data_IF_289353228336
#
_entry.id   IF_289353228336
#
_cell.length_a   1.000
_cell.length_b   1.000
_cell.length_c   1.000
_cell.angle_alpha   90.00
_cell.angle_beta   90.00
_cell.angle_gamma   90.00
#
_symmetry.space_group_name_H-M   'P 1'
#
loop_
_entity.id
_entity.type
_entity.pdbx_description
1 polymer ?
#
# COMPACT_ATOMS: atom_id res chain seq x y z
N UNK A 1 30.23 -6.66 -1.57
CA UNK A 1 28.63 -5.45 -1.04
C UNK A 1 29.06 -5.24 -0.34
N UNK A 2 28.50 -3.71 -0.30
CA UNK A 2 29.08 -2.81 1.00
C UNK A 2 27.60 -3.09 2.30
N UNK A 3 28.13 -3.18 3.53
CA UNK A 3 27.03 -3.87 4.38
C UNK A 3 25.89 -2.31 4.42
N UNK A 4 24.51 -3.06 4.13
CA UNK A 4 23.59 -1.94 4.61
C UNK A 4 23.76 -1.29 5.68
N UNK A 5 23.52 0.27 5.92
CA UNK A 5 23.12 0.97 7.17
C UNK A 5 21.99 0.23 7.84
N UNK A 6 22.22 0.40 9.15
CA UNK A 6 21.42 -0.61 10.17
C UNK A 6 19.46 -0.55 10.05
N UNK A 7 19.08 1.06 9.26
CA UNK A 7 18.01 1.34 8.85
C UNK A 7 17.84 0.61 7.81
N UNK A 8 18.02 0.50 6.88
CA UNK A 8 18.56 0.06 5.52
C UNK A 8 18.26 -1.63 5.63
N UNK A 9 18.46 -2.41 6.46
CA UNK A 9 18.48 -3.67 7.34
C UNK A 9 16.70 -3.76 7.87
N UNK A 10 16.72 -2.82 8.69
CA UNK A 10 15.19 -3.07 9.10
C UNK A 10 14.61 -2.80 8.45
N UNK A 11 14.74 -2.01 7.16
CA UNK A 11 13.29 -1.46 6.30
C UNK A 11 13.27 -3.02 5.33
N UNK A 12 14.23 -3.69 4.86
CA UNK A 12 13.99 -4.91 4.30
C UNK A 12 13.92 -6.18 5.17
N UNK A 13 13.91 -5.89 6.72
CA UNK A 13 13.45 -7.13 7.01
C UNK A 13 11.92 -6.93 7.51
N UNK A 14 11.24 -5.91 7.51
CA UNK A 14 10.19 -5.58 7.83
C UNK A 14 9.37 -5.66 6.04
N UNK A 15 9.98 -5.23 5.07
CA UNK A 15 9.59 -5.57 3.80
C UNK A 15 9.09 -6.70 3.99
N UNK A 16 10.06 -7.56 4.39
CA UNK A 16 9.28 -8.90 4.29
C UNK A 16 7.52 -9.49 4.39
N UNK A 17 7.72 -8.23 5.71
CA UNK A 17 6.30 -8.15 6.64
C UNK A 17 5.29 -7.89 5.19
N UNK A 18 5.35 -6.83 4.22
CA UNK A 18 4.45 -6.79 3.25
C UNK A 18 4.57 -7.66 2.10
N UNK A 19 5.58 -8.40 2.05
CA UNK A 19 5.34 -9.47 0.99
C UNK A 19 4.68 -10.57 1.57
N UNK A 20 4.98 -10.94 2.92
CA UNK A 20 4.31 -12.06 3.37
C UNK A 20 2.83 -12.01 3.68
N UNK A 21 2.49 -10.72 4.16
CA UNK A 21 0.87 -10.23 4.12
C UNK A 21 0.06 -9.69 3.00
N UNK A 22 0.81 -10.15 1.49
CA UNK A 22 0.13 -10.53 0.57
C UNK A 22 -0.07 -12.15 0.14
N UNK A 23 0.98 -12.61 0.44
CA UNK A 23 1.19 -14.02 0.47
C UNK A 23 -0.02 -15.09 1.25
N UNK A 24 -0.01 -14.31 2.61
CA UNK A 24 -0.53 -15.22 3.45
C UNK A 24 -2.36 -14.85 3.28
N UNK A 25 -2.87 -13.64 2.45
CA UNK A 25 -4.04 -13.79 2.74
C UNK A 25 -4.35 -14.75 1.35
N UNK A 26 -3.44 -14.89 0.37
CA UNK A 26 -3.53 -15.66 -0.97
C UNK A 26 -3.71 -17.13 -0.18
N UNK A 27 -2.74 -17.79 0.78
CA UNK A 27 -2.87 -18.87 0.80
C UNK A 27 -4.26 -19.12 1.88
N UNK A 28 -4.54 -18.02 3.03
CA UNK A 28 -5.57 -18.50 3.56
C UNK A 28 -7.19 -18.62 2.61
N UNK A 29 -7.04 -17.64 1.64
CA UNK A 29 -8.17 -17.72 0.49
C UNK A 29 -8.26 -19.06 0.04
N UNK A 30 -6.90 -19.36 -0.50
CA UNK A 30 -7.21 -21.08 -0.79
C UNK A 30 -7.55 -21.85 0.09
N UNK A 31 -7.12 -22.14 1.15
CA UNK A 31 -7.21 -22.90 2.52
C UNK A 31 -8.73 -22.92 3.38
N UNK A 32 -8.84 -21.26 3.26
CA UNK A 32 -10.60 -21.03 3.98
C UNK A 32 -11.36 -20.99 2.76
N UNK A 33 -12.26 -19.96 3.27
CA UNK A 33 -13.40 -19.71 2.76
C UNK A 33 -12.85 -18.86 0.67
N UNK A 34 -13.20 -19.50 -0.28
CA UNK A 34 -12.75 -18.10 -1.39
C UNK A 34 -13.34 -16.79 -1.35
N UNK A 35 -12.66 -16.30 -1.77
CA UNK A 35 -12.92 -14.48 -2.06
C UNK A 35 -13.21 -14.78 -3.51
N UNK A 36 -13.72 -13.01 -3.93
CA UNK A 36 -14.06 -13.17 -4.93
C UNK A 36 -13.04 -12.79 -5.50
N UNK A 37 -12.33 -13.17 -6.90
CA UNK A 37 -11.64 -12.81 -7.73
C UNK A 37 -10.64 -11.52 -7.85
N UNK A 38 -11.72 -10.51 -8.05
CA UNK A 38 -10.69 -9.15 -7.76
C UNK A 38 -10.39 -8.59 -6.76
N UNK A 39 -10.84 -9.43 -5.04
CA UNK A 39 -9.87 -9.30 -3.84
C UNK A 39 -8.50 -10.31 -3.93
N UNK A 40 -8.96 -11.42 -4.49
CA UNK A 40 -7.41 -12.29 -5.12
C UNK A 40 -6.36 -11.06 -5.99
N UNK A 41 -6.89 -10.44 -6.64
CA UNK A 41 -6.20 -9.68 -7.46
C UNK A 41 -5.61 -8.61 -6.89
N UNK A 42 -6.24 -7.72 -5.55
CA UNK A 42 -5.69 -7.07 -4.83
C UNK A 42 -4.64 -7.42 -3.97
N UNK A 43 -4.75 -8.77 -3.44
CA UNK A 43 -4.18 -9.42 -2.64
C UNK A 43 -2.69 -10.29 -3.45
N UNK A 44 -2.68 -10.25 -4.43
CA UNK A 44 -1.78 -10.48 -5.69
C UNK A 44 -1.02 -9.24 -6.11
N UNK A 45 -1.25 -8.01 -5.99
CA UNK A 45 -0.81 -6.50 -6.25
C UNK A 45 0.38 -6.30 -5.00
N UNK A 46 -0.32 -6.56 -3.80
CA UNK A 46 0.38 -6.91 -1.96
C UNK A 46 1.68 -7.23 -2.64
N UNK A 47 1.63 -8.80 -3.00
CA UNK A 47 2.98 -9.42 -3.18
C UNK A 47 3.76 -8.52 -3.98
N UNK A 48 3.46 -8.13 -5.56
CA UNK A 48 4.15 -7.69 -6.68
C UNK A 48 4.62 -6.75 -5.53
N UNK A 49 4.20 -5.82 -4.95
CA UNK A 49 4.47 -4.40 -4.14
C UNK A 49 6.19 -4.96 -2.86
N UNK A 50 5.41 -6.09 -2.52
CA UNK A 50 6.14 -6.78 -0.98
C UNK A 50 7.83 -7.27 -2.01
N UNK A 51 7.82 -7.63 -3.11
CA UNK A 51 8.94 -7.71 -4.22
C UNK A 51 9.60 -6.81 -4.27
N UNK A 52 8.82 -5.60 -4.57
CA UNK A 52 9.74 -4.38 -5.06
C UNK A 52 10.12 -3.59 -3.70
N UNK A 53 9.31 -3.73 -2.62
CA UNK A 53 9.90 -3.19 -1.12
C UNK A 53 11.11 -3.59 -0.73
N UNK A 54 11.04 -5.39 -1.00
CA UNK A 54 12.13 -5.94 -0.20
C UNK A 54 13.34 -5.81 -1.18
N UNK A 55 13.26 -5.67 -2.48
CA UNK A 55 14.25 -5.19 -3.47
C UNK A 55 14.87 -4.24 -3.30
N UNK A 56 14.48 -3.07 -3.29
CA UNK A 56 14.60 -1.40 -3.23
C UNK A 56 15.40 -1.28 -1.99
N UNK A 57 15.22 -1.73 -0.56
CA UNK A 57 15.54 -1.49 0.65
C UNK A 57 17.08 -2.87 0.75
N UNK A 58 16.71 -4.14 -0.07
CA UNK A 58 17.56 -4.79 0.45
C UNK A 58 18.99 -4.95 -0.67
N UNK A 59 18.77 -4.46 -1.37
CA UNK A 59 19.79 -4.51 -2.82
C UNK A 59 19.56 -3.24 -3.75
N UNK A 60 18.39 -2.00 -3.63
CA UNK A 60 18.14 -0.81 -4.39
C UNK A 60 19.34 0.29 -3.47
N UNK A 61 19.44 0.12 -1.96
CA UNK A 61 19.97 1.03 -1.75
C UNK A 61 21.55 1.03 -1.70
N UNK A 62 22.09 0.26 -2.04
CA UNK A 62 23.84 0.52 -1.89
C UNK A 62 24.11 -0.41 -3.74
N UNK A 63 22.99 -1.18 -4.13
CA UNK A 63 23.47 -2.05 -5.58
C UNK A 63 23.10 -2.04 -6.88
N UNK A 64 24.14 -1.63 -7.71
CA UNK A 64 23.69 -1.68 -9.37
C UNK A 64 23.58 -2.53 -10.41
N UNK A 65 23.39 -3.84 -9.62
CA UNK A 65 23.29 -4.74 -9.91
C UNK A 65 22.17 -5.26 -10.92
N UNK A 66 20.70 -4.76 -10.38
CA UNK A 66 19.28 -4.92 -10.83
C UNK A 66 18.99 -3.70 -11.28
N UNK A 67 19.58 -3.05 -11.78
CA UNK A 67 19.18 -1.35 -12.33
C UNK A 67 19.07 -0.34 -11.17
N UNK A 68 18.71 1.12 -11.57
CA UNK A 68 19.56 2.18 -10.76
C UNK A 68 18.43 1.95 -9.49
N UNK A 69 18.55 2.76 -8.25
CA UNK A 69 17.97 2.75 -7.16
C UNK A 69 16.56 3.43 -7.42
N UNK A 70 16.80 4.86 -8.26
CA UNK A 70 15.50 5.35 -8.61
C UNK A 70 14.42 4.86 -9.47
N UNK A 71 14.81 3.61 -9.86
CA UNK A 71 13.92 2.47 -11.07
C UNK A 71 13.48 1.81 -9.38
N UNK A 72 13.68 1.19 -8.78
CA UNK A 72 13.44 0.44 -7.73
C UNK A 72 12.55 1.22 -6.85
N UNK A 73 12.75 2.72 -6.47
CA UNK A 73 11.47 3.14 -5.80
C UNK A 73 10.72 4.04 -6.42
N UNK A 74 10.49 3.94 -7.89
CA UNK A 74 9.70 3.86 -8.69
C UNK A 74 8.40 3.04 -8.65
N UNK A 75 9.08 1.78 -8.75
CA UNK A 75 8.58 0.42 -8.76
C UNK A 75 7.82 0.44 -7.42
N UNK A 76 8.41 0.41 -6.06
CA UNK A 76 7.86 0.28 -4.84
C UNK A 76 6.70 0.83 -4.55
N UNK A 77 6.92 2.43 -4.62
CA UNK A 77 5.90 3.23 -4.30
C UNK A 77 4.91 3.26 -5.12
N UNK A 78 5.39 3.10 -6.69
CA UNK A 78 4.66 3.17 -7.52
C UNK A 78 3.57 1.51 -7.72
N UNK A 79 3.75 0.58 -7.32
CA UNK A 79 2.95 -0.93 -6.44
C UNK A 79 2.09 -0.46 -5.97
N UNK A 80 2.20 0.45 -4.60
CA UNK A 80 1.46 0.45 -3.78
C UNK A 80 0.18 1.32 -4.56
N UNK A 81 0.71 2.15 -5.46
CA UNK A 81 -0.64 3.37 -5.87
C UNK A 81 -1.66 2.32 -6.80
N UNK A 82 -0.84 0.99 -7.29
CA UNK A 82 -1.71 -0.35 -7.94
C UNK A 82 -2.62 -0.98 -7.18
N UNK A 83 -2.05 -0.82 -5.96
CA UNK A 83 -2.80 -2.05 -5.01
C UNK A 83 -4.00 -0.97 -4.57
N UNK A 84 -3.35 -0.06 -4.22
CA UNK A 84 -4.67 0.76 -4.12
C UNK A 84 -6.15 1.18 -4.51
N UNK A 85 -5.41 1.10 -6.21
CA UNK A 85 -6.96 1.32 -7.55
C UNK A 85 -6.92 -0.23 -7.49
N UNK A 86 -6.34 -1.57 -7.10
CA UNK A 86 -6.82 -2.98 -7.78
C UNK A 86 -8.19 -2.73 -6.05
N UNK A 87 -7.51 -2.56 -4.76
CA UNK A 87 -8.85 -2.46 -3.96
C UNK A 87 -9.96 -1.74 -4.39
N UNK A 88 -9.95 -0.46 -4.95
CA UNK A 88 -10.86 0.47 -5.60
C UNK A 88 -11.88 -0.31 -6.36
N UNK A 89 -11.35 -1.09 -7.37
CA UNK A 89 -11.82 -2.04 -8.50
C UNK A 89 -12.48 -2.65 -7.23
N UNK A 90 -11.73 -3.62 -6.56
CA UNK A 90 -12.59 -4.76 -5.93
C UNK A 90 -14.07 -4.23 -4.94
N UNK A 91 -14.00 -2.51 -4.36
CA UNK A 91 -14.93 -2.18 -3.61
C UNK A 91 -16.28 -1.89 -4.92
N UNK A 92 -15.61 -1.15 -5.95
CA UNK A 92 -16.98 -0.69 -7.02
C UNK A 92 -17.33 -1.99 -7.55
N UNK A 93 -16.88 -3.39 -7.76
CA UNK A 93 -17.20 -4.30 -7.85
C UNK A 93 -18.58 -5.08 -6.88
N UNK A 94 -17.53 -4.92 -5.75
CA UNK A 94 -18.75 -5.42 -4.82
C UNK A 94 -20.16 -4.56 -4.71
N UNK A 95 -20.13 -2.99 -4.45
CA UNK A 95 -20.92 -2.36 -3.92
C UNK A 95 -21.72 -1.80 -4.93
N UNK A 96 -20.87 -1.49 -5.50
CA UNK A 96 -22.24 -0.59 -6.88
C UNK A 96 -22.16 -1.35 -8.09
N UNK A 97 -23.51 -0.46 -8.86
CA UNK A 97 -24.76 -1.07 -9.85
C UNK A 97 -23.42 -1.26 -11.38
N UNK A 98 -23.98 -2.22 -11.96
CA UNK A 98 -22.90 -2.08 -13.31
C UNK A 98 -23.51 -1.02 -14.02
N UNK A 99 -24.44 -0.03 -13.79
CA UNK A 99 -24.03 1.76 -14.56
C UNK A 99 -22.99 2.12 -14.13
N UNK A 100 -22.86 2.25 -13.08
CA UNK A 100 -21.72 2.72 -11.75
C UNK A 100 -20.42 2.38 -12.20
N UNK A 101 -20.35 0.92 -12.62
CA UNK A 101 -19.16 0.42 -12.78
C UNK A 101 -18.12 0.86 -14.20
N UNK A 102 -19.33 1.07 -15.07
CA UNK A 102 -19.20 1.02 -16.26
C UNK A 102 -18.03 2.51 -16.84
N UNK A 103 -18.43 3.44 -16.09
CA UNK A 103 -17.67 4.52 -16.19
C UNK A 103 -16.76 4.85 -15.04
N UNK A 104 -16.69 4.20 -13.59
CA UNK A 104 -16.03 4.60 -12.54
C UNK A 104 -14.79 3.92 -12.60
N UNK A 105 -14.73 2.49 -13.47
CA UNK A 105 -13.76 2.03 -13.35
C UNK A 105 -12.30 1.97 -14.72
N UNK A 106 -12.93 2.83 -15.35
CA UNK A 106 -12.02 3.52 -16.35
C UNK A 106 -11.36 4.79 -16.21
N UNK A 107 -12.61 5.24 -15.39
CA UNK A 107 -12.37 6.50 -14.24
C UNK A 107 -11.13 6.43 -13.45
N UNK A 108 -11.34 5.11 -12.37
CA UNK A 108 -10.06 5.18 -11.19
C UNK A 108 -8.97 4.55 -12.34
N UNK A 109 -8.97 4.16 -12.96
CA UNK A 109 -8.18 3.78 -14.14
C UNK A 109 -7.13 4.48 -14.43
N UNK A 110 -7.76 5.48 -15.24
CA UNK A 110 -6.83 7.11 -15.64
C UNK A 110 -6.45 7.58 -14.64
N UNK A 111 -7.07 7.49 -12.62
CA UNK A 111 -6.58 8.81 -12.20
C UNK A 111 -5.40 7.54 -11.90
N UNK A 112 -5.50 6.35 -11.81
CA UNK A 112 -4.10 5.50 -11.12
C UNK A 112 -2.59 5.70 -12.16
N UNK A 113 -3.48 5.73 -13.28
CA UNK A 113 -2.14 5.94 -14.04
C UNK A 113 -1.71 7.32 -14.46
N UNK A 114 -2.22 8.57 -13.99
CA UNK A 114 -1.64 9.69 -13.74
C UNK A 114 -0.96 9.57 -12.45
N UNK A 115 -1.20 9.40 -11.31
CA UNK A 115 -0.37 9.01 -10.31
C UNK A 115 0.63 7.98 -10.68
N UNK A 116 0.60 6.98 -11.21
CA UNK A 116 1.90 6.39 -11.49
C UNK A 116 2.99 7.23 -12.42
N UNK A 117 2.47 7.60 -13.44
CA UNK A 117 2.93 8.73 -14.45
C UNK A 117 3.34 10.06 -13.52
N UNK A 118 2.97 10.57 -12.52
CA UNK A 118 3.59 11.54 -11.94
C UNK A 118 4.78 11.11 -10.90
N UNK A 119 4.69 10.09 -10.34
CA UNK A 119 5.40 9.35 -9.66
C UNK A 119 6.60 9.14 -10.29
N UNK A 120 6.53 8.21 -11.72
CA UNK A 120 7.74 8.18 -12.00
C UNK A 120 8.59 9.31 -12.99
N UNK A 121 7.92 10.52 -12.90
CA UNK A 121 8.63 11.73 -13.53
C UNK A 121 9.19 12.32 -12.31
N UNK A 122 8.78 12.19 -10.73
CA UNK A 122 9.26 12.80 -10.02
C UNK A 122 10.54 11.69 -9.48
N UNK A 123 10.57 10.44 -9.94
CA UNK A 123 11.68 9.51 -9.75
C UNK A 123 13.25 9.85 -10.48
N UNK A 124 12.55 10.45 -11.93
CA UNK A 124 13.72 10.55 -12.60
C UNK A 124 14.67 11.30 -12.29
N UNK A 125 15.93 10.68 -12.22
CA UNK A 125 17.15 11.19 -12.09
C UNK A 125 17.51 12.33 -12.15
N UNK A 126 17.26 13.10 -13.08
CA UNK A 126 17.12 14.48 -13.05
C UNK A 126 16.05 15.63 -12.74
N UNK A 127 14.99 15.03 -12.16
CA UNK A 127 14.09 15.86 -11.72
C UNK A 127 14.82 15.80 -10.29
N UNK A 128 14.42 17.20 -10.16
CA UNK A 128 14.51 17.88 -8.59
C UNK A 128 13.64 16.89 -7.64
N UNK A 129 13.91 16.18 -7.10
CA UNK A 129 12.69 15.81 -5.74
C UNK A 129 11.95 16.68 -4.92
N UNK A 130 10.95 17.25 -4.58
CA UNK A 130 10.29 17.97 -3.83
C UNK A 130 9.28 17.45 -2.98
N UNK A 131 9.33 17.65 -1.69
CA UNK A 131 8.01 17.41 -1.17
C UNK A 131 6.70 18.40 -1.44
N UNK A 132 5.71 17.29 -1.68
CA UNK A 132 4.40 18.25 -1.79
C UNK A 132 3.69 18.47 -0.16
N UNK A 133 4.36 17.40 0.24
CA UNK A 133 3.96 17.91 2.12
C UNK A 133 4.50 17.78 2.79
N UNK A 134 5.60 19.18 2.80
CA UNK A 134 6.48 19.00 3.88
C UNK A 134 5.86 19.20 5.56
N UNK A 135 6.76 18.55 6.19
CA UNK A 135 6.72 18.82 7.46
C UNK A 135 8.06 19.27 8.25
N UNK A 136 9.11 19.77 7.69
CA UNK A 136 10.06 20.79 7.96
C UNK A 136 11.40 19.42 8.62
N UNK A 137 11.82 19.11 9.11
CA UNK A 137 13.01 18.63 9.83
C UNK A 137 12.55 16.76 9.72
N UNK A 138 11.28 16.47 9.83
CA UNK A 138 10.43 15.45 10.24
C UNK A 138 10.24 14.19 9.12
N UNK A 139 10.40 14.93 7.91
CA UNK A 139 10.26 14.28 6.63
C UNK A 139 8.77 15.18 6.07
N UNK A 140 8.35 14.12 5.26
CA UNK A 140 6.82 14.37 4.26
C UNK A 140 6.98 13.57 3.66
N UNK A 141 5.75 13.99 2.66
CA UNK A 141 5.43 13.06 1.35
C UNK A 141 5.55 13.98 0.17
N UNK A 142 6.48 12.61 -0.32
CA UNK A 142 6.58 13.25 -2.69
C UNK A 142 5.40 13.40 -3.13
N UNK A 143 5.36 13.72 -4.29
CA UNK A 143 4.68 13.19 -5.36
C UNK A 143 3.95 12.01 -5.60
N UNK A 144 4.18 10.98 -5.36
CA UNK A 144 3.61 9.41 -5.54
C UNK A 144 3.36 8.75 -3.89
N UNK A 145 3.60 9.41 -3.30
CA UNK A 145 3.42 9.01 -1.70
C UNK A 145 2.63 10.04 -1.23
N UNK A 146 2.03 11.09 -1.96
CA UNK A 146 0.79 12.23 -1.45
C UNK A 146 -0.38 11.40 -2.11
N UNK A 147 -0.03 11.08 -3.55
CA UNK A 147 -1.11 10.38 -4.55
C UNK A 147 -1.29 8.95 -3.69
N UNK A 148 -0.64 8.42 -3.58
CA UNK A 148 -1.41 6.98 -3.03
C UNK A 148 -1.64 7.29 -1.86
N UNK A 149 -1.54 8.67 -0.73
CA UNK A 149 -2.91 8.33 0.36
C UNK A 149 -3.80 8.93 -0.18
N UNK A 150 -3.93 9.74 -1.10
CA UNK A 150 -5.22 10.48 -1.54
C UNK A 150 -5.65 9.44 -2.17
N UNK A 151 -5.04 8.38 -2.93
CA UNK A 151 -6.30 7.01 -3.05
C UNK A 151 -6.38 6.37 -2.40
N UNK A 152 -5.82 6.14 -1.23
CA UNK A 152 -6.05 5.27 -0.11
C UNK A 152 -7.87 5.94 0.83
N UNK A 153 -7.94 7.30 0.73
CA UNK A 153 -8.43 7.83 1.26
C UNK A 153 -10.01 7.65 0.48
N UNK A 154 -9.63 7.64 -1.02
CA UNK A 154 -10.90 7.46 -1.88
C UNK A 154 -11.30 5.99 -1.79
N UNK A 155 -10.74 5.03 -1.30
CA UNK A 155 -10.84 3.97 -0.78
C UNK A 155 -11.83 4.10 0.48
N UNK A 156 -11.71 4.60 1.34
CA UNK A 156 -12.00 4.61 2.54
C UNK A 156 -13.50 5.85 1.89
N UNK A 157 -13.28 6.26 1.37
CA UNK A 157 -14.55 7.23 0.77
C UNK A 157 -15.83 5.92 -0.38
N UNK A 158 -15.10 5.17 -0.77
CA UNK A 158 -15.60 4.25 -1.22
C UNK A 158 -16.70 3.17 -0.31
N UNK A 159 -16.28 2.92 0.51
CA UNK A 159 -16.63 2.00 1.76
C UNK A 159 -17.72 3.01 2.44
N UNK A 160 -17.14 4.48 2.95
CA UNK A 160 -18.17 4.55 3.81
C UNK A 160 -19.71 5.40 3.11
N UNK A 161 -19.55 5.46 1.71
CA UNK A 161 -20.91 5.59 0.55
C UNK A 161 -21.46 4.37 0.85
N UNK A 162 -21.02 3.60 1.00
CA UNK A 162 -21.63 2.13 1.29
C UNK A 162 -21.84 1.29 2.60
N UNK A 163 -21.67 2.16 3.65
CA UNK A 163 -21.35 1.68 5.10
C UNK A 163 -22.49 0.68 5.26
N UNK A 164 -24.30 1.13 5.17
CA UNK A 164 -24.92 0.49 5.35
C UNK A 164 -25.29 -0.75 4.67
N UNK A 165 -24.60 -1.11 3.04
CA UNK A 165 -24.31 -2.96 3.04
C UNK A 165 -23.33 -3.44 3.60
N UNK A 166 -22.59 -3.07 4.43
CA UNK A 166 -21.54 -3.55 5.08
C UNK A 166 -22.53 -4.23 6.25
N UNK A 167 -21.92 -5.93 6.35
CA UNK A 167 -22.45 -6.74 7.45
C UNK A 167 -22.37 -6.15 8.32
N UNK A 168 -22.68 -6.05 9.64
CA UNK A 168 -22.79 -5.39 11.04
C UNK A 168 -21.30 -6.12 11.44
N UNK A 169 -20.87 -7.46 11.87
CA UNK A 169 -19.70 -8.29 12.17
C UNK A 169 -18.92 -7.85 11.62
N UNK A 170 -18.64 -7.54 9.99
CA UNK A 170 -17.44 -6.69 9.14
C UNK A 170 -16.91 -5.29 9.45
N UNK A 171 -18.21 -4.54 10.14
CA UNK A 171 -18.12 -3.00 10.66
C UNK A 171 -16.66 -2.90 11.14
N UNK A 172 -16.32 -3.68 12.51
CA UNK A 172 -15.10 -3.47 13.32
C UNK A 172 -14.01 -3.39 12.83
N UNK A 173 -13.93 -4.28 11.72
CA UNK A 173 -12.62 -4.76 10.78
C UNK A 173 -11.95 -3.99 10.05
N UNK A 174 -13.18 -3.10 9.11
CA UNK A 174 -12.67 -1.91 8.45
C UNK A 174 -12.83 -0.81 9.54
N UNK A 175 -13.26 -0.29 10.14
CA UNK A 175 -12.68 0.68 11.53
C UNK A 175 -11.21 0.59 11.56
N UNK A 176 -10.94 -1.10 12.25
CA UNK A 176 -10.15 -1.20 12.83
C UNK A 176 -8.74 -0.84 11.73
N UNK A 177 -8.90 -1.33 9.96
CA UNK A 177 -8.23 -1.01 8.97
C UNK A 177 -8.10 0.12 8.61
N UNK A 178 -9.07 1.19 9.16
CA UNK A 178 -8.77 3.05 8.77
C UNK A 178 -8.21 3.36 10.13
N UNK A 179 -7.90 2.63 11.52
CA UNK A 179 -6.73 3.07 12.13
C UNK A 179 -5.60 2.67 11.89
N UNK A 180 -5.36 1.46 11.53
CA UNK A 180 -4.27 1.08 11.33
C UNK A 180 -3.64 1.80 9.95
N UNK A 181 -4.35 2.11 8.96
CA UNK A 181 -3.86 3.52 7.87
C UNK A 181 -3.65 4.49 8.27
N UNK A 182 -4.34 4.81 8.89
CA UNK A 182 -3.73 6.32 9.76
C UNK A 182 -2.56 6.49 10.84
N UNK A 183 -2.77 5.15 11.67
CA UNK A 183 -1.72 5.55 12.14
C UNK A 183 -0.18 4.57 11.32
N UNK A 184 -0.43 4.49 10.27
CA UNK A 184 0.67 4.23 8.99
C UNK A 184 0.63 5.42 8.86
N UNK A 185 -0.13 6.13 7.83
CA UNK A 185 0.25 7.58 7.32
C UNK A 185 0.65 8.75 8.47
N UNK A 186 0.65 8.18 9.36
CA UNK A 186 1.88 9.13 10.31
C UNK A 186 3.09 8.97 10.40
N UNK A 187 2.96 7.32 10.56
CA UNK A 187 4.99 6.93 10.43
C UNK A 187 5.25 7.04 8.91
N UNK A 188 4.41 6.43 8.13
CA UNK A 188 5.39 7.22 6.88
C UNK A 188 4.90 8.40 6.44
N UNK A 189 4.97 9.62 7.49
CA UNK A 189 5.13 10.87 7.02
C UNK A 189 7.00 11.31 7.65
N UNK A 190 7.48 10.43 8.09
CA UNK A 190 9.04 10.22 9.08
C UNK A 190 9.87 10.49 7.87
N UNK A 191 10.99 10.72 7.67
CA UNK A 191 12.21 10.31 6.89
C UNK A 191 12.41 9.11 7.06
N UNK A 192 13.07 8.16 5.83
CA UNK A 192 13.42 6.72 6.11
C UNK A 192 14.54 6.34 7.01
N UNK A 193 15.44 7.95 7.39
CA UNK A 193 16.35 7.56 8.71
C UNK A 193 15.91 7.89 9.66
N UNK A 194 14.24 8.19 9.78
CA UNK A 194 14.37 8.61 11.28
C UNK A 194 14.03 7.56 12.43
N UNK A 195 14.96 7.86 13.69
CA UNK A 195 14.33 6.96 14.35
C UNK A 195 13.91 7.57 15.80
N UNK A 196 12.89 7.06 16.79
CA UNK A 196 12.36 8.05 17.59
C UNK A 196 12.81 6.93 18.73
N UNK A 197 13.72 8.00 19.86
CA UNK A 197 14.29 7.07 20.84
C UNK A 197 15.56 5.56 19.94
N UNK A 198 16.06 4.84 20.46
CA UNK A 198 17.13 4.41 20.24
C UNK A 198 16.54 3.04 19.29
N UNK A 199 15.35 3.15 19.31
CA UNK A 199 14.62 1.44 18.75
C UNK A 199 13.64 2.05 18.26
N UNK A 200 12.81 3.13 17.55
CA UNK A 200 11.56 3.17 17.06
C UNK A 200 12.51 3.92 15.76
N UNK A 201 12.02 3.00 14.73
CA UNK A 201 12.40 3.37 13.14
C UNK A 201 10.92 3.51 12.62
N UNK A 202 10.86 4.89 12.35
CA UNK A 202 9.74 5.20 11.84
C UNK A 202 8.93 4.56 10.89
N UNK A 203 10.28 4.64 9.75
CA UNK A 203 9.53 3.77 8.26
C UNK A 203 9.70 2.51 8.57
N UNK A 204 10.47 1.80 9.08
CA UNK A 204 10.56 0.09 9.12
C UNK A 204 8.94 -0.57 10.33
N UNK A 205 8.74 0.22 11.04
CA UNK A 205 7.21 0.79 11.62
C UNK A 205 5.94 0.33 10.69
N UNK A 206 6.28 1.36 10.15
CA UNK A 206 5.47 1.53 8.70
C UNK A 206 5.01 0.30 8.19
N UNK A 207 6.06 -0.65 7.49
CA UNK A 207 6.19 -1.71 6.83
C UNK A 207 5.27 -2.40 7.55
N UNK A 208 5.18 -2.81 9.16
CA UNK A 208 4.83 -3.48 9.63
C UNK A 208 3.17 -3.54 10.02
N UNK A 209 3.04 -2.27 10.57
CA UNK A 209 1.78 -1.39 10.39
C UNK A 209 1.10 -1.83 9.06
N UNK A 210 1.35 -1.32 8.28
CA UNK A 210 0.59 -1.89 6.93
C UNK A 210 0.57 -3.25 6.37
N UNK A 211 1.78 -4.27 7.27
CA UNK A 211 1.12 -5.58 6.43
C UNK A 211 0.02 -6.05 7.45
N UNK A 212 -0.11 -5.77 8.75
CA UNK A 212 -1.10 -5.64 9.94
C UNK A 212 -2.57 -5.51 9.15
N UNK A 213 -2.02 -4.40 8.51
CA UNK A 213 -3.59 -3.74 7.79
C UNK A 213 -4.30 -4.12 6.60
N UNK A 214 -3.01 -4.74 5.69
CA UNK A 214 -3.57 -5.76 4.82
C UNK A 214 -4.10 -7.11 5.03
N UNK A 215 -3.77 -8.08 6.54
CA UNK A 215 -4.49 -8.99 6.91
C UNK A 215 -5.92 -8.83 7.59
N UNK A 216 -5.88 -7.32 8.42
CA UNK A 216 -7.19 -7.30 8.64
C UNK A 216 -8.54 -6.57 7.57
N UNK A 217 -7.86 -6.20 6.57
CA UNK A 217 -8.76 -6.19 4.97
C UNK A 217 -9.08 -7.44 4.80
N UNK A 218 -8.22 -8.52 4.76
CA UNK A 218 -8.61 -9.62 4.60
C UNK A 218 -9.73 -10.54 5.50
N UNK A 219 -9.03 -10.35 6.59
CA UNK A 219 -10.30 -10.70 8.05
C UNK A 219 -11.83 -10.64 7.88
N UNK A 220 -11.37 -8.99 7.03
CA UNK A 220 -13.31 -7.91 7.29
C UNK A 220 -13.50 -8.67 5.28
N UNK A 221 -12.95 -9.03 4.15
CA UNK A 221 -13.39 -9.65 3.75
C UNK A 221 -13.96 -11.62 3.83
N UNK A 222 -13.44 -12.10 4.71
CA UNK A 222 -13.56 -13.11 4.80
C UNK A 222 -14.93 -13.45 5.75
N UNK A 223 -15.32 -12.46 6.14
CA UNK A 223 -16.17 -11.98 7.33
C UNK A 223 -17.25 -11.49 6.81
N UNK A 224 -17.06 -10.74 5.41
CA UNK A 224 -18.37 -10.65 4.31
C UNK A 224 -18.59 -11.49 3.87
N UNK A 225 -17.54 -12.47 2.95
CA UNK A 225 -18.23 -13.03 1.95
C UNK A 225 -18.36 -14.89 2.54
N UNK A 226 -17.92 -14.84 3.99
CA UNK A 226 -17.97 -16.57 4.26
C UNK A 226 -19.52 -16.80 5.34
N UNK A 227 -20.43 -15.58 5.44
CA UNK A 227 -21.22 -15.84 6.03
C UNK A 227 -22.64 -15.45 5.05
N UNK A 228 -22.44 -14.77 3.82
CA UNK A 228 -23.51 -14.85 3.27
C UNK A 228 -23.99 -15.35 2.49
#
# INVERSE_FOLDING_TARGET
MEALPNFGLANTVTGFATLFSGLLPLLLTRLMYPQPARWVFAYWMIVVTGVFTVTLHGFGETNPVWGERWFWGFLDTGSNIVVTWAMALAIVGDFYRPSVRRWAIPVLTAIMLVGVGWHYYDRLPETPRTLVIALGEWGGFYPGETWLIGFSWLNVGLFAANWRAIPPPARPLLLASLAVFFCGMLLASASNDKIIYPFIPMHALWHLVSAYGFIIIWAFNHQRFSRA
#
